data_IF_455363864047
#
_entry.id   IF_455363864047
#
_cell.length_a   1.000
_cell.length_b   1.000
_cell.length_c   1.000
_cell.angle_alpha   90.00
_cell.angle_beta   90.00
_cell.angle_gamma   90.00
#
_symmetry.space_group_name_H-M   'P 1'
#
loop_
_entity.id
_entity.type
_entity.pdbx_description
1 polymer ?
#
# COMPACT_ATOMS: atom_id res chain seq x y z
N UNK A 1 22.49 11.54 47.75
CA UNK A 1 22.43 10.91 46.37
C UNK A 1 23.08 11.55 45.27
N UNK A 2 24.18 11.27 44.73
CA UNK A 2 25.07 11.94 43.77
C UNK A 2 24.35 11.63 42.66
N UNK A 3 23.51 12.29 41.64
CA UNK A 3 23.44 12.24 40.38
C UNK A 3 24.67 12.14 39.35
N UNK A 4 24.94 11.37 38.89
CA UNK A 4 26.16 11.41 37.82
C UNK A 4 25.56 12.23 36.99
N UNK A 5 25.74 13.28 36.49
CA UNK A 5 25.46 14.20 35.35
C UNK A 5 26.26 13.74 33.79
N UNK A 6 26.96 12.76 33.82
CA UNK A 6 27.44 11.68 32.77
C UNK A 6 26.00 10.84 32.64
N UNK A 7 25.51 10.23 33.43
CA UNK A 7 24.25 9.81 32.85
C UNK A 7 23.35 10.19 32.38
N UNK A 8 23.12 11.65 32.76
CA UNK A 8 22.05 12.47 31.91
C UNK A 8 22.73 12.78 30.86
N UNK A 9 23.92 12.87 30.33
CA UNK A 9 24.59 12.96 28.62
C UNK A 9 24.56 11.72 28.02
N UNK A 10 24.28 10.80 28.52
CA UNK A 10 23.90 9.35 27.69
C UNK A 10 22.63 8.86 27.42
N UNK A 11 21.91 9.97 28.25
CA UNK A 11 20.56 9.64 27.85
C UNK A 11 20.04 10.70 26.52
N UNK A 12 21.09 10.82 25.42
CA UNK A 12 20.73 11.37 24.19
C UNK A 12 19.41 10.63 23.46
N UNK A 13 18.27 11.04 24.09
CA UNK A 13 17.18 9.86 23.45
C UNK A 13 17.36 10.03 21.71
N UNK A 14 17.13 8.45 21.69
CA UNK A 14 17.15 8.04 20.22
C UNK A 14 16.01 8.88 19.63
N UNK A 15 16.72 9.75 18.20
CA UNK A 15 16.21 10.43 17.38
C UNK A 15 15.00 9.80 16.77
N UNK A 16 13.48 10.33 16.56
CA UNK A 16 12.66 9.84 16.62
C UNK A 16 12.65 9.75 14.96
N UNK A 17 12.61 8.28 14.67
CA UNK A 17 12.97 7.81 13.32
C UNK A 17 11.78 8.80 12.25
N UNK A 18 12.21 9.03 11.32
CA UNK A 18 11.86 10.08 10.24
C UNK A 18 10.43 9.15 9.53
N UNK A 19 9.80 10.11 9.74
CA UNK A 19 8.60 9.35 8.68
C UNK A 19 8.65 9.35 7.37
N UNK A 20 8.29 8.20 6.70
CA UNK A 20 8.43 7.43 5.28
C UNK A 20 7.95 8.59 4.62
N UNK A 21 7.04 9.30 4.54
CA UNK A 21 6.14 10.05 3.99
C UNK A 21 6.13 11.84 5.05
N UNK A 22 6.45 12.89 4.21
CA UNK A 22 6.55 14.52 4.27
C UNK A 22 5.30 15.09 4.34
N UNK A 23 5.25 15.83 5.45
CA UNK A 23 4.12 16.69 6.11
C UNK A 23 3.43 17.43 4.53
N UNK A 24 4.40 17.41 3.96
CA UNK A 24 3.75 18.32 2.14
C UNK A 24 2.98 17.30 2.03
N UNK A 25 3.95 15.99 1.36
CA UNK A 25 3.09 15.37 1.07
C UNK A 25 2.05 14.62 1.60
N UNK A 26 1.70 14.74 2.44
CA UNK A 26 0.26 13.82 3.19
C UNK A 26 -0.89 15.49 3.21
N UNK A 27 -0.55 16.57 3.57
CA UNK A 27 -1.35 17.92 3.19
C UNK A 27 -1.55 17.94 1.90
N UNK A 28 -0.60 17.73 0.46
CA UNK A 28 -1.15 17.73 -0.25
C UNK A 28 -2.01 16.56 -1.12
N UNK A 29 -2.61 15.08 -0.47
CA UNK A 29 -3.23 14.23 -0.64
C UNK A 29 -4.17 14.33 -0.05
N UNK A 30 -4.39 15.07 1.33
CA UNK A 30 -5.37 15.36 2.18
C UNK A 30 -6.29 16.18 1.30
N UNK A 31 -5.57 17.74 0.74
CA UNK A 31 -6.30 18.99 -0.40
C UNK A 31 -6.46 18.05 -1.34
N UNK A 32 -6.41 16.98 -1.75
CA UNK A 32 -7.00 16.34 -3.30
C UNK A 32 -8.42 15.43 -2.61
N UNK A 33 -8.22 14.68 -1.55
CA UNK A 33 -9.41 13.68 -0.58
C UNK A 33 -10.44 15.17 -0.45
N UNK A 34 -10.40 16.35 -0.02
CA UNK A 34 -10.96 17.31 0.35
C UNK A 34 -11.71 17.92 -0.86
N UNK A 35 -11.40 18.22 -1.58
CA UNK A 35 -11.29 18.75 -2.87
C UNK A 35 -12.23 17.76 -3.45
N UNK A 36 -12.04 16.36 -3.89
CA UNK A 36 -12.63 15.25 -4.85
C UNK A 36 -14.21 15.18 -4.11
N UNK A 37 -14.23 15.32 -2.17
CA UNK A 37 -15.60 14.55 -1.92
C UNK A 37 -16.32 16.17 -1.59
N UNK A 38 -15.44 17.55 -1.66
CA UNK A 38 -16.83 18.17 -1.74
C UNK A 38 -17.66 18.31 -2.84
N UNK A 39 -16.40 18.30 -4.37
CA UNK A 39 -17.15 17.64 -5.42
C UNK A 39 -18.14 16.85 -5.42
N UNK A 40 -17.58 15.56 -5.01
CA UNK A 40 -18.55 14.26 -4.91
C UNK A 40 -20.24 14.50 -4.25
N UNK A 41 -19.87 15.33 -3.01
CA UNK A 41 -21.23 15.37 -2.58
C UNK A 41 -22.00 16.52 -3.15
N UNK A 42 -21.41 17.30 -3.62
CA UNK A 42 -22.02 18.39 -4.74
C UNK A 42 -22.95 17.59 -5.95
N UNK A 43 -22.69 16.95 -6.23
CA UNK A 43 -23.03 15.96 -7.39
C UNK A 43 -23.46 14.63 -6.80
N UNK A 44 -23.77 14.20 -5.66
CA UNK A 44 -24.14 13.07 -5.66
C UNK A 44 -22.96 11.71 -6.12
N UNK A 45 -22.05 11.91 -6.39
CA UNK A 45 -21.24 10.81 -7.00
C UNK A 45 -20.72 9.98 -5.69
N UNK A 46 -21.45 9.21 -5.72
CA UNK A 46 -20.98 7.94 -4.58
C UNK A 46 -20.93 6.40 -4.72
N UNK A 47 -20.57 6.39 -6.26
CA UNK A 47 -20.43 4.91 -7.00
C UNK A 47 -19.15 4.48 -6.76
N UNK A 48 -18.93 3.29 -7.32
CA UNK A 48 -17.22 2.81 -6.92
C UNK A 48 -16.24 3.35 -7.87
N UNK A 49 -16.62 4.16 -9.03
CA UNK A 49 -15.67 4.71 -9.94
C UNK A 49 -15.42 5.73 -9.44
N UNK A 50 -15.97 6.66 -8.60
CA UNK A 50 -15.99 8.00 -8.12
C UNK A 50 -14.98 7.35 -6.71
N UNK A 51 -15.47 6.42 -5.67
CA UNK A 51 -14.06 6.22 -5.06
C UNK A 51 -12.79 5.73 -5.27
N UNK A 52 -12.94 5.24 -7.10
CA UNK A 52 -11.33 4.98 -7.16
C UNK A 52 -10.79 6.84 -7.60
N UNK A 53 -11.48 7.77 -8.21
CA UNK A 53 -11.03 8.83 -8.37
C UNK A 53 -10.67 9.86 -6.72
N UNK A 54 -10.92 9.30 -6.16
CA UNK A 54 -10.77 9.79 -4.54
C UNK A 54 -9.09 9.07 -4.60
N UNK A 55 -9.22 8.25 -4.81
CA UNK A 55 -8.08 7.29 -4.48
C UNK A 55 -7.01 8.22 -5.39
N UNK A 56 -6.93 8.58 -6.82
CA UNK A 56 -6.13 9.49 -7.92
C UNK A 56 -6.02 11.10 -7.32
N UNK A 57 -7.32 11.50 -6.86
CA UNK A 57 -7.39 12.51 -5.82
C UNK A 57 -6.94 12.65 -5.00
N UNK A 58 -6.29 11.75 -4.27
CA UNK A 58 -5.24 10.92 -2.97
C UNK A 58 -4.26 11.30 -3.49
N UNK A 59 -3.83 10.49 -4.42
CA UNK A 59 -2.46 9.69 -4.53
C UNK A 59 -1.31 11.21 -5.81
N UNK A 60 -1.87 11.81 -6.54
CA UNK A 60 -1.86 12.09 -8.14
C UNK A 60 -1.17 14.12 -6.98
N UNK A 61 -1.87 14.56 -6.54
CA UNK A 61 -1.01 15.39 -5.35
C UNK A 61 0.10 15.22 -4.96
N UNK A 62 -0.14 13.84 -3.81
CA UNK A 62 1.55 13.26 -3.29
C UNK A 62 2.96 13.17 -4.01
N UNK A 63 2.25 12.76 -5.68
CA UNK A 63 3.27 12.12 -6.29
C UNK A 63 3.83 13.76 -6.63
N UNK A 64 2.55 14.30 -7.04
CA UNK A 64 3.14 15.63 -7.19
C UNK A 64 4.33 16.39 -6.31
N UNK A 65 3.68 16.47 -5.26
CA UNK A 65 4.45 16.92 -4.15
C UNK A 65 6.17 16.49 -3.83
N UNK A 66 5.98 15.13 -3.63
CA UNK A 66 7.17 14.32 -3.46
C UNK A 66 8.25 14.07 -4.46
N UNK A 67 7.65 14.45 -6.01
CA UNK A 67 8.32 14.54 -6.90
C UNK A 67 9.25 16.18 -7.10
N UNK A 68 8.25 17.00 -7.44
CA UNK A 68 8.80 18.63 -7.34
C UNK A 68 9.16 18.87 -6.35
N UNK A 69 8.64 18.92 -5.16
CA UNK A 69 9.24 19.41 -3.71
C UNK A 69 10.00 18.69 -3.07
N UNK A 70 9.60 17.70 -2.81
CA UNK A 70 10.71 17.03 -1.59
C UNK A 70 11.87 16.31 -1.94
N UNK A 71 11.91 16.29 -3.73
CA UNK A 71 12.86 15.31 -4.65
C UNK A 71 12.87 14.13 -4.48
N UNK A 72 12.05 13.44 -3.99
CA UNK A 72 12.79 11.95 -2.68
C UNK A 72 13.43 11.56 -4.27
N UNK A 73 13.20 11.20 -5.59
CA UNK A 73 13.96 10.41 -6.25
C UNK A 73 15.35 10.54 -6.34
N UNK A 74 16.00 11.76 -6.28
CA UNK A 74 17.31 12.18 -5.81
C UNK A 74 17.18 11.61 -4.06
N UNK A 75 16.90 10.89 -3.24
CA UNK A 75 16.99 10.76 -1.78
C UNK A 75 18.04 9.64 -1.82
N UNK A 76 18.75 9.33 -1.08
CA UNK A 76 19.97 8.40 -0.85
C UNK A 76 19.23 6.81 -0.67
N UNK A 77 17.84 6.93 0.18
CA UNK A 77 17.19 5.85 0.28
C UNK A 77 16.32 4.91 -0.93
N UNK A 78 16.44 5.69 -2.06
CA UNK A 78 16.25 4.71 -2.69
C UNK A 78 16.68 3.99 -3.28
N UNK A 79 18.18 3.80 -3.19
CA UNK A 79 19.07 3.41 -3.71
C UNK A 79 19.73 3.41 -5.29
N UNK A 80 19.10 4.69 -5.85
CA UNK A 80 19.07 4.96 -7.41
C UNK A 80 20.64 6.07 -7.07
N UNK A 81 21.49 5.74 -8.21
CA UNK A 81 22.17 7.08 -8.73
C UNK A 81 22.06 6.74 -10.18
N UNK A 82 21.44 8.43 -9.87
CA UNK A 82 21.29 8.81 -11.72
C UNK A 82 22.30 9.37 -12.61
N UNK A 83 23.20 9.59 -12.09
CA UNK A 83 24.09 9.41 -12.54
C UNK A 83 24.67 8.08 -13.39
N UNK A 84 24.48 6.73 -12.85
CA UNK A 84 25.16 5.71 -12.99
C UNK A 84 24.16 5.34 -14.02
N UNK A 85 24.48 5.80 -15.22
CA UNK A 85 23.75 5.23 -16.08
C UNK A 85 24.20 3.95 -17.48
N UNK A 86 24.32 2.66 -16.55
CA UNK A 86 24.98 1.47 -17.17
C UNK A 86 24.17 0.89 -18.89
N UNK A 87 25.05 0.62 -19.28
CA UNK A 87 24.47 -0.09 -20.69
C UNK A 87 23.37 -0.63 -20.42
N UNK A 88 22.41 -0.53 -21.98
CA UNK A 88 21.31 -1.56 -21.32
C UNK A 88 21.88 -3.11 -21.61
N UNK A 89 22.97 -3.61 -22.42
CA UNK A 89 23.88 -4.78 -22.53
C UNK A 89 23.85 -5.50 -20.90
N UNK A 90 24.41 -4.76 -20.10
CA UNK A 90 25.24 -5.36 -18.70
C UNK A 90 23.86 -5.58 -17.84
N UNK A 91 22.80 -4.88 -17.92
CA UNK A 91 21.51 -5.06 -17.49
C UNK A 91 20.66 -5.60 -17.63
N UNK A 92 20.61 -6.92 -19.16
CA UNK A 92 19.45 -7.21 -19.51
C UNK A 92 19.44 -8.30 -18.75
N UNK A 93 20.57 -9.23 -18.59
CA UNK A 93 20.03 -10.48 -17.88
C UNK A 93 19.49 -10.57 -16.54
N UNK A 94 20.12 -9.10 -15.88
CA UNK A 94 19.48 -8.83 -14.77
C UNK A 94 18.07 -8.46 -14.58
N UNK A 95 17.93 -7.60 -15.72
CA UNK A 95 16.07 -7.36 -15.83
C UNK A 95 14.88 -8.58 -16.40
N UNK A 96 15.29 -9.70 -16.81
CA UNK A 96 14.90 -10.85 -17.53
C UNK A 96 14.63 -11.57 -16.53
N UNK A 97 15.64 -11.46 -15.24
CA UNK A 97 15.76 -12.57 -14.29
C UNK A 97 14.55 -12.10 -13.10
N UNK A 98 14.90 -10.43 -13.15
CA UNK A 98 13.92 -10.18 -12.31
C UNK A 98 12.05 -10.06 -12.52
N UNK A 99 11.77 -10.21 -13.94
CA UNK A 99 10.78 -9.82 -14.98
C UNK A 99 10.05 -11.83 -14.17
N UNK A 100 10.82 -12.75 -14.52
CA UNK A 100 10.35 -13.77 -14.36
C UNK A 100 10.00 -14.20 -12.58
N UNK A 101 10.95 -13.47 -12.25
CA UNK A 101 10.45 -13.17 -10.47
C UNK A 101 8.88 -12.30 -10.11
N UNK A 102 8.79 -11.26 -11.01
CA UNK A 102 7.59 -10.56 -11.02
C UNK A 102 6.75 -11.07 -11.65
N UNK A 103 6.53 -12.24 -12.46
CA UNK A 103 5.64 -12.72 -13.62
C UNK A 103 5.31 -14.15 -12.46
N UNK A 104 5.76 -14.24 -12.30
CA UNK A 104 5.66 -15.63 -11.41
C UNK A 104 4.78 -15.74 -9.81
N UNK A 105 5.48 -14.17 -8.84
CA UNK A 105 4.89 -13.53 -8.11
C UNK A 105 3.83 -13.41 -8.13
N UNK A 106 2.99 -12.55 -9.52
CA UNK A 106 1.59 -12.16 -9.42
C UNK A 106 1.23 -13.51 -10.49
N UNK A 107 1.40 -14.55 -11.07
CA UNK A 107 0.49 -15.89 -11.41
C UNK A 107 0.48 -16.82 -9.74
N UNK A 108 1.59 -16.51 -8.80
CA UNK A 108 0.96 -16.84 -7.56
C UNK A 108 0.00 -16.34 -6.92
N UNK A 109 0.20 -14.90 -6.77
CA UNK A 109 -1.31 -14.22 -6.20
C UNK A 109 -2.64 -14.42 -6.58
N UNK A 110 -2.20 -14.27 -8.42
CA UNK A 110 -3.63 -14.73 -9.21
C UNK A 110 -4.25 -16.35 -8.80
N UNK A 111 -3.58 -17.33 -8.78
CA UNK A 111 -3.74 -18.44 -7.95
C UNK A 111 -4.66 -18.21 -6.68
N UNK A 112 -4.19 -17.58 -5.51
CA UNK A 112 -4.16 -17.44 -4.68
C UNK A 112 -5.77 -16.80 -4.76
N UNK A 113 -5.73 -15.76 -5.63
CA UNK A 113 -7.35 -14.79 -5.66
C UNK A 113 -8.42 -16.25 -6.08
N UNK A 114 -7.51 -16.60 -7.09
CA UNK A 114 -8.49 -17.53 -8.10
C UNK A 114 -9.06 -18.90 -7.24
N UNK A 115 -8.33 -19.34 -6.17
CA UNK A 115 -8.74 -20.60 -5.39
C UNK A 115 -9.71 -19.96 -4.35
N UNK A 116 -9.48 -18.54 -3.75
CA UNK A 116 -10.47 -18.33 -2.77
C UNK A 116 -11.62 -17.62 -3.02
N UNK A 117 -12.99 -18.44 -3.20
CA UNK A 117 -14.11 -18.35 -3.70
C UNK A 117 -14.32 -17.14 -2.51
N UNK A 118 -14.18 -17.04 -1.14
CA UNK A 118 -14.97 -15.50 -0.95
C UNK A 118 -14.02 -14.16 -1.62
N UNK A 119 -13.07 -13.96 -2.51
CA UNK A 119 -12.45 -13.00 -3.22
C UNK A 119 -13.84 -12.66 -4.30
N UNK A 120 -14.70 -13.60 -4.55
CA UNK A 120 -15.47 -13.54 -5.56
C UNK A 120 -16.79 -13.30 -5.14
N UNK A 121 -17.08 -12.76 -3.91
CA UNK A 121 -18.40 -12.48 -3.73
C UNK A 121 -18.42 -10.99 -2.81
N UNK A 122 -19.35 -10.35 -2.71
CA UNK A 122 -19.89 -9.03 -2.45
C UNK A 122 -18.76 -8.05 -2.58
N UNK A 123 -18.10 -7.32 -2.11
CA UNK A 123 -16.99 -5.94 -2.01
C UNK A 123 -16.15 -6.53 -2.55
N UNK A 124 -15.43 -7.88 -2.22
CA UNK A 124 -13.97 -8.49 -2.52
C UNK A 124 -14.26 -8.64 -4.11
N UNK A 125 -15.38 -8.77 -4.56
CA UNK A 125 -15.55 -9.16 -6.35
C UNK A 125 -14.93 -7.47 -6.97
N UNK A 126 -15.09 -5.90 -6.35
CA UNK A 126 -14.72 -5.10 -7.16
C UNK A 126 -12.98 -5.07 -6.98
N UNK A 127 -13.06 -5.60 -5.84
CA UNK A 127 -11.39 -5.21 -6.03
C UNK A 127 -10.94 -6.44 -7.14
N UNK A 128 -11.51 -7.59 -7.18
CA UNK A 128 -10.67 -8.77 -8.41
C UNK A 128 -11.32 -7.90 -9.38
N UNK A 129 -12.18 -7.49 -10.27
CA UNK A 129 -12.61 -6.57 -11.17
C UNK A 129 -11.24 -5.77 -11.40
N UNK A 130 -10.91 -4.54 -10.45
CA UNK A 130 -9.69 -3.32 -10.68
C UNK A 130 -8.38 -4.77 -10.89
N UNK A 131 -8.15 -5.77 -10.61
CA UNK A 131 -7.16 -6.63 -10.59
C UNK A 131 -7.48 -7.01 -12.06
N UNK A 132 -8.06 -7.67 -12.33
CA UNK A 132 -8.34 -8.50 -13.72
C UNK A 132 -8.22 -7.07 -14.67
N UNK A 133 -8.40 -6.24 -14.64
CA UNK A 133 -8.17 -5.36 -15.55
C UNK A 133 -6.81 -4.14 -15.59
N UNK A 134 -6.10 -3.94 -13.87
CA UNK A 134 -4.79 -3.70 -13.71
C UNK A 134 -4.22 -4.77 -14.77
N UNK A 135 -4.02 -6.16 -14.22
CA UNK A 135 -3.49 -6.92 -14.47
C UNK A 135 -2.26 -6.94 -15.73
N UNK A 136 -3.01 -7.19 -17.00
CA UNK A 136 -2.22 -7.12 -18.36
C UNK A 136 -1.68 -5.91 -18.49
N UNK A 137 -2.33 -4.62 -18.07
CA UNK A 137 -1.18 -2.95 -17.89
C UNK A 137 -0.23 -3.51 -17.08
N UNK A 138 -0.24 -3.95 -16.09
CA UNK A 138 0.81 -3.77 -15.23
C UNK A 138 1.97 -5.11 -15.46
N UNK A 139 1.57 -5.50 -16.58
CA UNK A 139 2.42 -6.69 -16.93
C UNK A 139 3.18 -5.78 -18.36
N UNK A 140 2.61 -5.55 -19.02
CA UNK A 140 3.21 -4.80 -20.10
C UNK A 140 4.06 -3.76 -19.30
N UNK A 141 3.88 -2.85 -18.51
CA UNK A 141 4.36 -1.66 -18.38
C UNK A 141 5.11 -2.21 -17.63
N UNK A 142 5.39 -3.45 -16.64
CA UNK A 142 6.53 -3.72 -15.70
C UNK A 142 8.14 -4.14 -16.64
N UNK A 143 7.90 -4.51 -17.94
CA UNK A 143 8.81 -4.50 -18.58
C UNK A 143 9.74 -3.31 -18.64
N UNK A 144 9.02 -2.30 -19.66
CA UNK A 144 9.97 -1.19 -19.92
C UNK A 144 10.62 -0.50 -18.30
N UNK A 145 9.55 -0.64 -17.30
CA UNK A 145 9.97 0.01 -15.80
C UNK A 145 11.25 -1.05 -15.29
N UNK A 146 11.54 -2.18 -15.47
CA UNK A 146 12.50 -3.39 -14.85
C UNK A 146 13.75 -2.43 -15.96
N UNK A 147 13.25 -2.80 -16.78
CA UNK A 147 14.98 -2.38 -18.10
C UNK A 147 15.25 -0.99 -17.59
N UNK A 148 14.49 0.11 -17.81
CA UNK A 148 14.84 1.51 -17.33
C UNK A 148 15.91 1.23 -15.98
N UNK A 149 14.86 1.07 -14.93
CA UNK A 149 15.14 1.49 -13.41
C UNK A 149 16.46 0.95 -12.93
N UNK A 150 17.16 -0.77 -13.35
CA UNK A 150 18.08 -1.42 -13.12
C UNK A 150 19.44 -0.75 -14.09
N UNK A 151 19.30 0.19 -14.38
CA UNK A 151 20.45 0.65 -15.17
C UNK A 151 20.94 1.98 -14.29
N UNK A 152 20.07 2.09 -13.38
CA UNK A 152 20.49 3.27 -12.18
C UNK A 152 20.64 2.69 -10.89
N UNK A 153 19.96 1.77 -10.55
CA UNK A 153 20.04 1.19 -9.11
C UNK A 153 21.44 0.74 -8.62
N UNK A 154 22.12 1.07 -7.52
CA UNK A 154 23.20 0.88 -6.58
C UNK A 154 23.78 -0.57 -6.56
N UNK A 155 22.45 -0.77 -5.77
CA UNK A 155 22.37 -2.47 -5.97
C UNK A 155 21.76 -2.98 -6.63
N UNK A 156 21.26 -3.65 -7.81
CA UNK A 156 20.40 -4.25 -8.80
C UNK A 156 20.04 -5.44 -8.36
N UNK A 157 20.53 -6.35 -7.48
CA UNK A 157 20.29 -7.81 -7.05
C UNK A 157 19.44 -7.64 -5.69
N UNK A 158 18.60 -7.44 -6.27
CA UNK A 158 17.66 -7.12 -5.10
C UNK A 158 16.34 -8.53 -5.00
N UNK A 159 15.63 -8.23 -3.82
CA UNK A 159 14.60 -10.12 -3.98
C UNK A 159 14.28 -10.22 -5.10
N UNK A 160 13.69 -9.67 -6.10
CA UNK A 160 13.23 -10.14 -7.00
C UNK A 160 13.95 -10.83 -8.07
N UNK A 161 15.67 -10.02 -8.11
CA UNK A 161 16.23 -11.04 -8.66
C UNK A 161 16.87 -11.90 -7.64
N UNK A 162 16.99 -12.04 -6.66
CA UNK A 162 17.34 -13.71 -5.82
C UNK A 162 16.41 -14.33 -6.18
N UNK A 163 15.01 -13.99 -6.27
CA UNK A 163 13.82 -15.11 -6.39
C UNK A 163 13.65 -15.61 -7.93
N UNK A 164 14.01 -14.83 -8.91
CA UNK A 164 14.40 -15.05 -10.57
C UNK A 164 15.69 -16.13 -10.51
N UNK A 165 16.75 -15.41 -9.82
CA UNK A 165 17.47 -16.22 -9.88
C UNK A 165 17.86 -17.67 -9.22
N UNK A 166 17.03 -17.90 -8.75
CA UNK A 166 16.42 -18.91 -7.99
C UNK A 166 15.90 -20.08 -8.22
N UNK A 167 14.65 -19.60 -9.23
CA UNK A 167 13.74 -20.14 -10.26
C UNK A 167 14.74 -20.58 -11.63
N UNK A 168 15.55 -20.17 -11.79
CA UNK A 168 16.16 -20.01 -13.23
C UNK A 168 17.72 -21.14 -13.09
N UNK A 169 17.87 -21.43 -11.76
CA UNK A 169 19.28 -22.21 -11.44
C UNK A 169 20.44 -21.26 -11.36
N UNK A 170 20.52 -19.90 -11.10
CA UNK A 170 21.49 -19.35 -11.36
C UNK A 170 22.33 -19.19 -9.80
N UNK A 171 23.49 -18.92 -9.48
CA UNK A 171 24.67 -18.52 -8.18
C UNK A 171 24.41 -17.65 -7.43
N UNK A 172 25.10 -17.43 -6.52
CA UNK A 172 25.21 -16.50 -5.64
C UNK A 172 23.20 -15.97 -4.90
N UNK A 173 22.70 -16.78 -4.78
CA UNK A 173 21.33 -16.47 -4.38
C UNK A 173 21.23 -16.04 -2.60
N UNK A 174 20.55 -15.55 -1.96
CA UNK A 174 20.46 -15.60 -0.90
C UNK A 174 18.99 -15.75 -0.36
N UNK A 175 18.42 -16.91 0.11
CA UNK A 175 17.29 -17.18 0.82
C UNK A 175 16.61 -15.78 1.59
N UNK A 176 17.27 -14.85 2.37
CA UNK A 176 16.98 -14.10 2.99
C UNK A 176 16.15 -12.96 2.51
N UNK A 177 16.59 -12.27 1.48
CA UNK A 177 16.01 -11.52 0.36
C UNK A 177 15.16 -12.20 -0.37
N UNK A 178 15.07 -13.17 -1.04
CA UNK A 178 13.71 -14.29 -1.38
C UNK A 178 12.46 -14.17 -0.27
N UNK A 179 12.53 -14.23 1.30
CA UNK A 179 11.74 -14.41 2.20
C UNK A 179 11.47 -13.22 2.24
N UNK A 180 12.41 -11.81 2.35
CA UNK A 180 11.79 -10.42 2.31
C UNK A 180 10.98 -9.91 1.31
N UNK A 181 11.14 -10.47 -0.15
CA UNK A 181 10.28 -10.02 -1.06
C UNK A 181 8.97 -10.79 -1.11
N UNK A 182 8.74 -12.37 -0.66
CA UNK A 182 7.75 -13.15 -0.30
C UNK A 182 7.11 -12.26 0.48
N UNK A 183 7.55 -12.15 1.73
CA UNK A 183 6.74 -11.20 2.83
C UNK A 183 6.33 -9.85 2.40
N UNK A 184 6.71 -9.36 1.33
CA UNK A 184 6.61 -7.60 1.01
C UNK A 184 5.39 -7.77 0.10
N UNK A 185 5.55 -8.85 -0.44
CA UNK A 185 4.08 -9.33 -1.35
C UNK A 185 2.94 -9.73 -0.57
N UNK A 186 3.52 -10.66 0.31
CA UNK A 186 2.20 -11.28 0.79
C UNK A 186 1.64 -9.67 1.83
N UNK A 187 2.30 -8.50 2.53
CA UNK A 187 1.55 -7.79 2.83
C UNK A 187 0.86 -7.33 1.44
N UNK A 188 1.18 -7.08 0.41
CA UNK A 188 0.36 -6.03 -0.66
C UNK A 188 -0.57 -6.93 -1.12
N UNK A 189 -0.66 -8.40 -1.04
CA UNK A 189 -1.34 -8.99 -1.54
C UNK A 189 -3.06 -9.21 -0.61
N UNK A 190 -2.66 -9.85 0.64
CA UNK A 190 -3.66 -9.75 1.64
C UNK A 190 -4.41 -8.20 2.03
N UNK A 191 -3.79 -6.89 1.94
CA UNK A 191 -4.02 -5.39 2.48
C UNK A 191 -4.55 -5.01 0.93
N UNK A 192 -3.51 -4.74 -0.37
CA UNK A 192 -4.28 -4.15 -1.13
C UNK A 192 -5.62 -4.71 -1.63
N UNK A 193 -6.04 -6.19 -1.59
CA UNK A 193 -7.20 -6.91 -2.13
C UNK A 193 -8.46 -6.04 -0.99
N UNK A 194 -8.12 -6.22 0.30
CA UNK A 194 -9.06 -5.48 1.08
C UNK A 194 -9.32 -4.07 1.07
N UNK A 195 -8.37 -3.17 1.13
CA UNK A 195 -8.21 -1.90 0.83
C UNK A 195 -9.52 -1.42 -0.57
N UNK A 196 -9.04 -2.11 -1.58
CA UNK A 196 -9.75 -1.65 -3.10
C UNK A 196 -11.61 -2.39 -2.70
N UNK A 197 -11.68 -3.45 -1.94
CA UNK A 197 -13.01 -3.59 -1.59
C UNK A 197 -13.62 -2.60 -0.41
N UNK A 198 -13.17 -2.39 0.41
CA UNK A 198 -13.32 -1.02 1.20
C UNK A 198 -14.15 -0.05 0.95
N UNK A 199 -13.05 0.29 0.08
CA UNK A 199 -12.95 1.96 -0.81
C UNK A 199 -14.25 2.46 -0.89
N UNK A 200 -15.33 1.88 -1.86
CA UNK A 200 -16.25 1.99 -2.30
C UNK A 200 -17.40 2.00 -1.62
N UNK A 201 -17.55 1.39 -0.43
CA UNK A 201 -18.90 1.44 0.28
C UNK A 201 -18.65 2.30 1.54
N UNK A 202 -16.95 2.71 2.07
CA UNK A 202 -16.72 3.53 2.56
C UNK A 202 -17.00 4.92 2.37
N UNK A 203 -16.44 5.59 1.05
CA UNK A 203 -16.54 6.06 0.13
C UNK A 203 -17.68 6.35 -0.26
N UNK A 204 -19.11 5.42 -0.58
CA UNK A 204 -20.30 6.17 -0.58
C UNK A 204 -20.83 6.61 0.32
N UNK A 205 -20.98 5.78 1.39
CA UNK A 205 -21.95 5.67 2.70
C UNK A 205 -21.52 7.47 3.30
N UNK A 206 -20.46 7.72 3.61
CA UNK A 206 -19.94 8.78 3.68
C UNK A 206 -20.67 10.09 2.81
N UNK A 207 -20.59 9.94 0.99
CA UNK A 207 -21.24 10.64 0.54
C UNK A 207 -22.87 10.75 0.62
N UNK A 208 -22.74 9.23 0.90
CA UNK A 208 -24.72 9.72 1.04
C UNK A 208 -25.21 10.50 3.09
N UNK A 209 -24.74 10.60 3.58
CA UNK A 209 -24.74 10.72 4.74
C UNK A 209 -25.06 12.34 4.85
N UNK A 210 -26.60 12.13 5.58
CA UNK A 210 -27.72 12.90 5.54
C UNK A 210 -26.87 14.29 6.37
N UNK A 211 -26.83 15.13 6.22
CA UNK A 211 -26.31 16.70 6.49
C UNK A 211 -27.50 16.67 7.77
N UNK A 212 -28.85 17.23 7.00
CA UNK A 212 -30.05 17.43 8.65
C UNK A 212 -29.48 16.79 9.74
N UNK A 213 -29.35 15.06 9.64
CA UNK A 213 -29.75 14.85 10.99
C UNK A 213 -28.07 14.68 11.56
N UNK A 214 -27.24 15.20 11.08
CA UNK A 214 -25.91 15.14 11.68
C UNK A 214 -25.96 16.42 12.40
N UNK A 215 -26.48 17.76 12.45
CA UNK A 215 -26.91 18.95 13.20
C UNK A 215 -27.71 18.65 14.65
N UNK A 216 -28.65 17.39 14.27
CA UNK A 216 -29.20 17.20 15.07
C UNK A 216 -29.20 16.01 16.35
N UNK A 217 -28.43 14.74 15.59
CA UNK A 217 -27.55 13.83 16.32
C UNK A 217 -27.08 14.07 17.10
N UNK A 218 -26.28 13.87 17.94
CA UNK A 218 -25.06 13.75 18.45
C UNK A 218 -24.31 12.26 17.73
N UNK A 219 -24.95 11.09 18.06
CA UNK A 219 -24.80 9.43 17.29
C UNK A 219 -24.36 9.77 15.69
N UNK A 220 -25.07 10.24 15.19
CA UNK A 220 -25.52 10.77 13.94
C UNK A 220 -24.05 11.06 13.50
N UNK A 221 -23.80 12.67 13.77
CA UNK A 221 -22.33 13.07 13.91
C UNK A 221 -21.03 12.40 13.90
N UNK A 222 -21.21 11.46 14.87
CA UNK A 222 -20.39 10.69 15.60
C UNK A 222 -19.85 9.58 14.16
N UNK A 223 -21.02 8.86 14.01
CA UNK A 223 -21.10 8.18 12.92
C UNK A 223 -20.07 8.58 11.63
N UNK A 224 -20.85 9.56 11.13
CA UNK A 224 -20.51 10.38 9.98
C UNK A 224 -19.27 10.79 10.17
N UNK A 225 -18.64 11.63 10.96
CA UNK A 225 -16.85 11.83 11.40
C UNK A 225 -16.59 10.47 11.34
N UNK A 226 -16.77 9.58 12.19
CA UNK A 226 -15.72 8.32 12.05
C UNK A 226 -15.85 7.35 10.69
N UNK A 227 -16.88 7.72 9.81
CA UNK A 227 -16.96 7.50 8.10
C UNK A 227 -16.02 8.22 7.29
N UNK A 228 -15.60 9.34 8.06
CA UNK A 228 -15.01 10.50 7.29
C UNK A 228 -13.61 10.06 7.65
N UNK A 229 -13.11 10.32 8.78
CA UNK A 229 -11.55 9.49 9.17
C UNK A 229 -11.36 8.00 8.06
N UNK A 230 -11.93 7.27 8.08
CA UNK A 230 -12.03 6.00 7.40
C UNK A 230 -12.24 6.04 6.10
N UNK A 231 -12.67 7.20 5.26
CA UNK A 231 -12.78 7.29 3.92
C UNK A 231 -11.57 7.96 3.84
N UNK A 232 -10.50 8.78 4.72
CA UNK A 232 -9.56 9.59 4.20
C UNK A 232 -8.46 8.19 4.52
N UNK A 233 -7.93 7.79 5.91
CA UNK A 233 -7.58 6.87 6.37
C UNK A 233 -7.12 5.49 5.31
N UNK A 234 -8.42 5.18 4.50
CA UNK A 234 -8.68 3.85 3.32
C UNK A 234 -8.04 4.25 2.19
N UNK A 235 -8.37 5.69 1.86
CA UNK A 235 -7.69 6.48 0.80
C UNK A 235 -6.20 6.27 0.63
N UNK A 236 -5.39 6.83 1.45
CA UNK A 236 -4.22 6.62 1.62
C UNK A 236 -3.62 5.80 2.14
N UNK A 237 -3.93 4.35 2.66
CA UNK A 237 -3.50 3.03 2.22
C UNK A 237 -3.84 2.62 1.44
N UNK A 238 -4.51 2.84 0.87
CA UNK A 238 -4.83 2.12 -0.61
C UNK A 238 -3.64 2.78 -2.13
N UNK A 239 -3.25 3.86 -1.64
CA UNK A 239 -2.53 4.63 -2.83
C UNK A 239 -1.07 4.12 -1.84
N UNK A 240 -0.38 3.92 -0.18
CA UNK A 240 0.42 3.24 -0.19
C UNK A 240 0.73 2.00 -0.39
N UNK A 241 -0.24 1.38 -0.83
CA UNK A 241 -0.16 -0.24 -1.32
C UNK A 241 -0.21 -0.17 -2.71
N UNK A 242 0.00 0.50 -3.53
CA UNK A 242 -0.25 0.86 -5.16
C UNK A 242 0.85 1.50 -5.59
N UNK A 243 1.27 2.58 -4.84
CA UNK A 243 2.47 3.42 -5.33
C UNK A 243 3.46 2.67 -4.95
N UNK A 244 3.78 1.62 -4.49
CA UNK A 244 5.41 1.48 -3.97
C UNK A 244 6.67 1.29 -5.09
N UNK A 245 6.28 2.73 -5.60
CA UNK A 245 8.04 2.54 -6.33
C UNK A 245 9.20 3.21 -5.86
N UNK A 246 10.23 2.77 -5.90
CA UNK A 246 11.63 3.06 -5.92
C UNK A 246 11.51 4.85 -6.13
N UNK A 247 11.37 5.28 -7.46
CA UNK A 247 11.53 6.76 -7.25
C UNK A 247 11.00 7.53 -6.84
N UNK A 248 9.56 6.61 -6.12
CA UNK A 248 9.14 7.72 -5.04
C UNK A 248 9.40 7.76 -3.49
N UNK A 249 10.66 6.77 -3.15
CA UNK A 249 10.67 6.34 -2.45
C UNK A 249 9.93 5.71 -1.08
N UNK A 250 8.61 5.02 -1.96
CA UNK A 250 7.91 4.58 -1.21
C UNK A 250 7.58 2.93 -1.38
N UNK A 251 8.82 2.27 -1.52
CA UNK A 251 9.70 1.33 -1.91
C UNK A 251 9.01 0.24 -0.48
N UNK A 252 8.59 -0.96 -0.23
CA UNK A 252 8.44 -1.86 0.96
C UNK A 252 10.19 -2.22 1.29
N UNK A 253 10.48 -1.49 2.72
CA UNK A 253 11.90 -1.40 2.92
C UNK A 253 12.05 -3.26 3.84
N UNK A 254 10.49 -3.13 4.35
CA UNK A 254 10.52 -4.74 5.22
C UNK A 254 9.79 -4.94 5.63
N UNK A 255 8.97 -6.32 6.05
CA UNK A 255 8.46 -6.84 6.84
C UNK A 255 8.36 -8.11 7.83
N UNK A 256 7.23 -7.56 8.49
CA UNK A 256 7.82 -8.13 10.18
C UNK A 256 8.17 -9.76 9.73
N UNK A 257 8.77 -10.36 10.22
CA UNK A 257 9.49 -11.94 9.90
C UNK A 257 8.45 -13.04 10.62
N UNK A 258 7.60 -12.43 11.78
CA UNK A 258 7.40 -13.28 12.90
C UNK A 258 5.46 -13.88 12.58
N UNK A 259 5.33 -14.85 12.42
CA UNK A 259 4.15 -15.47 12.20
C UNK A 259 2.73 -15.08 13.35
N UNK A 260 3.52 -14.64 14.50
CA UNK A 260 2.35 -14.27 15.35
C UNK A 260 2.38 -12.95 14.87
N UNK A 261 2.91 -12.12 14.11
CA UNK A 261 2.46 -10.87 13.98
C UNK A 261 1.89 -10.76 12.75
N UNK A 262 1.30 -11.89 12.00
CA UNK A 262 0.67 -11.66 10.80
C UNK A 262 -0.47 -12.51 11.14
N UNK A 263 -0.30 -13.20 12.51
CA UNK A 263 -1.76 -13.96 12.80
C UNK A 263 -2.55 -13.30 13.84
N UNK A 264 -1.58 -12.00 14.07
CA UNK A 264 -2.80 -10.53 15.16
C UNK A 264 -3.15 -10.03 14.03
N UNK A 265 -2.42 -9.70 12.63
CA UNK A 265 -3.00 -8.57 11.95
C UNK A 265 -4.14 -9.56 10.89
N UNK A 266 -4.45 -10.58 10.62
CA UNK A 266 -5.34 -11.76 9.77
C UNK A 266 -6.45 -11.68 11.02
N UNK A 267 -6.61 -12.10 12.25
CA UNK A 267 -7.57 -12.02 12.49
C UNK A 267 -8.59 -10.63 13.18
N UNK A 268 -7.80 -9.37 12.70
CA UNK A 268 -8.29 -8.23 12.78
C UNK A 268 -9.11 -7.83 11.44
N UNK A 269 -8.50 -8.38 10.34
CA UNK A 269 -9.13 -7.71 8.69
C UNK A 269 -9.87 -8.80 8.04
N UNK A 270 -10.86 -8.24 7.48
CA UNK A 270 -11.06 -9.18 5.84
C UNK A 270 -10.05 -9.75 5.42
N UNK A 271 -10.56 -11.27 5.02
CA UNK A 271 -11.67 -11.98 4.87
C UNK A 271 -11.19 -12.65 6.40
N UNK A 272 -10.24 -12.52 7.26
CA UNK A 272 -10.18 -13.37 8.26
C UNK A 272 -10.66 -13.22 9.57
N UNK A 273 -11.18 -11.59 9.73
CA UNK A 273 -12.02 -11.25 10.63
C UNK A 273 -12.93 -11.63 11.89
N UNK A 274 -12.31 -12.02 13.35
CA UNK A 274 -12.92 -13.07 13.79
C UNK A 274 -14.18 -12.25 14.54
N UNK A 275 -13.99 -10.83 14.43
CA UNK A 275 -15.30 -10.25 15.71
C UNK A 275 -16.51 -9.85 14.38
N UNK A 276 -16.18 -10.03 13.23
CA UNK A 276 -17.11 -9.45 12.19
C UNK A 276 -18.39 -10.01 12.58
N UNK A 277 -19.48 -9.50 12.56
CA UNK A 277 -20.67 -10.38 12.54
C UNK A 277 -21.24 -11.42 11.93
N UNK A 278 -21.62 -12.50 13.05
CA UNK A 278 -21.60 -13.99 12.52
C UNK A 278 -20.27 -14.80 12.65
N UNK A 279 -19.25 -14.39 13.20
CA UNK A 279 -17.90 -14.46 13.01
C UNK A 279 -17.72 -15.46 14.53
N UNK A 280 -16.57 -15.87 14.73
CA UNK A 280 -15.70 -16.90 15.77
C UNK A 280 -16.18 -16.28 17.06
N UNK A 281 -15.59 -14.44 16.87
CA UNK A 281 -15.99 -13.68 18.08
C UNK A 281 -16.92 -12.59 18.08
N UNK A 282 -17.68 -13.11 17.65
CA UNK A 282 -18.82 -11.90 17.23
C UNK A 282 -19.72 -11.94 18.89
N UNK A 283 -18.80 -10.72 19.69
CA UNK A 283 -19.57 -10.80 21.22
C UNK A 283 -20.74 -9.37 20.95
N UNK A 284 -21.84 -10.00 20.70
CA UNK A 284 -23.06 -9.29 20.77
C UNK A 284 -23.39 -8.65 22.38
N UNK A 285 -23.30 -7.36 22.40
CA UNK A 285 -24.49 -7.21 23.60
C UNK A 285 -25.48 -7.56 23.96
N UNK A 286 -25.94 -8.22 25.05
CA UNK A 286 -26.87 -9.54 25.42
C UNK A 286 -28.23 -8.23 25.89
N UNK A 287 -28.31 -7.88 24.07
CA UNK A 287 -30.13 -7.16 24.17
C UNK A 287 -30.90 -7.96 23.63
N UNK A 288 -31.38 -8.67 24.71
CA UNK A 288 -33.51 -9.33 24.87
C UNK A 288 -33.85 -7.93 25.06
#
# INVERSE_FOLDING_TARGET
MYHDPALATRTRTDPRPRSAVSHGAGLAGLAGVLTWVALARRYGMDGPYSALVNLAACGLPMVIWSLLVDKVHLSPSTGIDWSSRRPWRDTIELSLTKLAAFWVTWVGIATIYFMGRFYWTGNFAFAMWCFTNAAPILFVASVPYVFWIDRYLVEPKDGAWHLGAWLTGQGGVDAQAIYGHLRAWGVKTFFLAFMLAIVPPGFGDFIRGDTSAILSDPAALANWLITFMFTIDVAFATVGYLLTFRPLDSHIRSANPFAVAWLAALMCYPPFILMSTGGPLDYHEGTR
#
